data_IF_808132577736
#
_entry.id   IF_808132577736
#
_cell.length_a   1.000
_cell.length_b   1.000
_cell.length_c   1.000
_cell.angle_alpha   90.00
_cell.angle_beta   90.00
_cell.angle_gamma   90.00
#
_symmetry.space_group_name_H-M   'P 1'
#
loop_
_entity.id
_entity.type
_entity.pdbx_description
1 polymer ?
#
# COMPACT_ATOMS: atom_id res chain seq x y z
N UNK A 1 14.45 4.78 -20.13
CA UNK A 1 13.04 4.88 -20.82
C UNK A 1 13.26 6.11 -21.16
N UNK A 2 13.29 6.31 -22.24
CA UNK A 2 13.57 7.91 -23.00
C UNK A 2 12.02 8.45 -22.81
N UNK A 3 10.91 7.74 -23.47
CA UNK A 3 9.61 8.42 -23.13
C UNK A 3 9.29 8.20 -22.01
N UNK A 4 9.58 8.44 -21.14
CA UNK A 4 8.59 8.02 -19.99
C UNK A 4 8.12 9.55 -19.09
N UNK A 5 8.13 10.54 -19.73
CA UNK A 5 7.23 11.96 -19.71
C UNK A 5 6.28 11.50 -20.62
N UNK A 6 6.42 11.24 -21.80
CA UNK A 6 4.79 11.32 -22.59
C UNK A 6 4.00 10.08 -21.94
N UNK A 7 4.91 8.37 -21.73
CA UNK A 7 3.89 7.46 -20.95
C UNK A 7 3.44 7.96 -19.70
N UNK A 8 3.75 8.76 -18.69
CA UNK A 8 3.23 9.48 -17.23
C UNK A 8 2.16 10.52 -17.85
N UNK A 9 2.77 11.35 -18.88
CA UNK A 9 1.25 12.32 -19.48
C UNK A 9 0.04 11.62 -19.37
N UNK A 10 -0.08 10.42 -20.06
CA UNK A 10 -1.24 9.76 -20.11
C UNK A 10 -2.28 9.75 -19.04
N UNK A 11 -1.60 9.07 -17.58
CA UNK A 11 -1.94 8.71 -16.54
C UNK A 11 -2.12 10.55 -15.88
N UNK A 12 -2.04 10.99 -15.73
CA UNK A 12 -1.84 12.82 -15.57
C UNK A 12 -3.34 13.27 -15.86
N UNK A 13 -3.10 13.32 -17.18
CA UNK A 13 -4.72 13.48 -18.35
C UNK A 13 -5.85 12.93 -17.57
N UNK A 14 -5.83 11.40 -17.47
CA UNK A 14 -6.83 11.00 -16.65
C UNK A 14 -7.03 11.02 -15.08
N UNK A 15 -6.00 11.52 -14.14
CA UNK A 15 -5.86 11.91 -13.20
C UNK A 15 -6.76 11.58 -12.24
N UNK A 16 -7.79 12.22 -11.92
CA UNK A 16 -8.65 12.52 -11.15
C UNK A 16 -9.89 11.27 -10.93
N UNK A 17 -9.55 10.61 -12.63
CA UNK A 17 -10.57 9.63 -12.89
C UNK A 17 -9.85 7.88 -12.39
N UNK A 18 -8.71 8.23 -11.87
CA UNK A 18 -8.16 6.54 -11.48
C UNK A 18 -8.48 6.20 -9.78
N UNK A 19 -8.34 5.24 -9.74
CA UNK A 19 -8.23 4.46 -8.28
C UNK A 19 -7.34 6.09 -7.81
N UNK A 20 -7.60 5.46 -6.43
CA UNK A 20 -6.49 6.44 -5.61
C UNK A 20 -5.11 5.84 -5.24
N UNK A 21 -4.82 4.71 -5.25
CA UNK A 21 -3.54 4.05 -5.44
C UNK A 21 -3.05 4.49 -6.56
N UNK A 22 -3.37 4.23 -7.49
CA UNK A 22 -3.04 4.87 -9.00
C UNK A 22 -2.53 6.63 -8.79
N UNK A 23 -3.26 6.93 -8.38
CA UNK A 23 -3.38 8.56 -8.29
C UNK A 23 -1.78 9.07 -7.62
N UNK A 24 -1.58 8.04 -6.34
CA UNK A 24 -0.45 8.23 -5.21
C UNK A 24 0.94 7.89 -6.42
N UNK A 25 0.91 6.25 -6.99
CA UNK A 25 1.53 5.90 -8.00
C UNK A 25 2.07 7.05 -9.31
N UNK A 26 0.89 7.79 -9.96
CA UNK A 26 1.53 8.34 -10.35
C UNK A 26 2.37 9.65 -10.35
N UNK A 27 1.47 9.99 -9.07
CA UNK A 27 2.17 11.52 -8.39
C UNK A 27 4.02 11.35 -7.90
N UNK A 28 3.91 9.80 -7.40
CA UNK A 28 5.17 9.67 -7.29
C UNK A 28 6.42 9.40 -8.52
N UNK A 29 5.48 8.71 -9.17
CA UNK A 29 6.65 8.69 -10.58
C UNK A 29 6.93 9.90 -11.28
N UNK A 30 5.75 10.65 -11.39
CA UNK A 30 6.01 12.35 -11.73
C UNK A 30 6.92 12.93 -11.14
N UNK A 31 7.23 12.79 -10.09
CA UNK A 31 7.84 13.22 -9.11
C UNK A 31 9.64 12.94 -8.98
N UNK A 32 9.49 11.40 -9.33
CA UNK A 32 10.54 10.60 -9.38
C UNK A 32 11.22 11.42 -10.63
N UNK A 33 10.49 11.54 -11.78
CA UNK A 33 10.80 11.95 -13.26
C UNK A 33 11.46 12.78 -13.36
N UNK A 34 11.08 13.84 -12.44
CA UNK A 34 11.17 15.73 -12.68
C UNK A 34 12.67 15.52 -11.64
N UNK A 35 12.86 14.43 -10.74
CA UNK A 35 14.00 14.78 -9.65
C UNK A 35 15.49 14.04 -10.54
N UNK A 36 14.94 13.20 -11.98
CA UNK A 36 16.17 12.63 -12.80
C UNK A 36 16.33 13.43 -14.09
N UNK A 37 15.24 13.86 -14.85
CA UNK A 37 15.22 14.80 -15.75
C UNK A 37 14.56 15.95 -15.77
N UNK A 38 14.82 17.23 -15.21
CA UNK A 38 13.73 18.29 -14.84
C UNK A 38 13.09 18.75 -16.57
N UNK A 39 14.17 19.25 -16.78
CA UNK A 39 14.17 19.70 -18.52
C UNK A 39 12.93 19.70 -19.13
N UNK A 40 12.38 18.19 -19.08
CA UNK A 40 11.45 17.57 -19.88
C UNK A 40 10.19 17.27 -19.03
N UNK A 41 10.42 17.66 -17.67
CA UNK A 41 9.41 17.07 -16.44
C UNK A 41 8.23 17.72 -15.66
N UNK A 42 9.22 19.14 -16.09
CA UNK A 42 8.54 20.62 -15.43
C UNK A 42 6.86 20.84 -16.04
N UNK A 43 6.71 20.24 -16.92
CA UNK A 43 5.11 21.21 -17.38
C UNK A 43 4.26 20.15 -16.33
N UNK A 44 4.75 18.58 -16.48
CA UNK A 44 4.16 17.35 -15.82
C UNK A 44 3.99 17.35 -14.45
N UNK A 45 5.23 18.02 -13.96
CA UNK A 45 5.06 18.07 -12.52
C UNK A 45 4.04 19.29 -12.21
N UNK A 46 4.40 20.31 -12.73
CA UNK A 46 3.47 21.50 -12.19
C UNK A 46 1.68 20.58 -12.49
N UNK A 47 1.59 19.73 -13.70
CA UNK A 47 0.00 19.96 -13.73
C UNK A 47 -0.25 18.91 -12.88
N UNK A 48 -0.09 17.60 -12.40
CA UNK A 48 0.18 16.86 -11.51
C UNK A 48 -0.18 17.45 -10.40
N UNK A 49 0.60 18.15 -9.38
CA UNK A 49 0.66 18.64 -8.52
C UNK A 49 -0.59 20.08 -8.28
N UNK A 50 -1.02 20.52 -9.64
CA UNK A 50 -2.12 21.44 -9.11
C UNK A 50 -3.41 20.89 -9.36
N UNK A 51 -3.50 19.92 -10.19
CA UNK A 51 -4.48 19.01 -10.29
C UNK A 51 -4.24 18.04 -8.63
N UNK A 52 -3.75 17.46 -8.25
CA UNK A 52 -3.58 16.94 -7.07
C UNK A 52 -3.92 17.39 -6.36
N UNK A 53 -3.69 18.44 -6.05
CA UNK A 53 -4.19 19.52 -4.31
C UNK A 53 -5.43 20.85 -5.19
N UNK A 54 -6.25 20.51 -5.75
CA UNK A 54 -6.80 21.54 -6.14
C UNK A 54 -8.32 20.11 -6.68
N UNK A 55 -8.04 19.28 -7.60
CA UNK A 55 -9.19 18.56 -8.20
C UNK A 55 -9.83 17.32 -7.01
N UNK A 56 -8.27 16.64 -6.70
CA UNK A 56 -8.38 16.10 -5.94
C UNK A 56 -9.32 15.68 -4.48
N UNK A 57 -10.40 14.92 -4.07
CA UNK A 57 -10.96 14.85 -2.97
C UNK A 57 -10.27 14.27 -1.75
N UNK A 58 -9.42 13.10 -2.22
CA UNK A 58 -8.52 12.29 -1.04
C UNK A 58 -7.61 13.04 -0.66
N UNK A 59 -7.76 13.34 1.03
CA UNK A 59 -6.56 13.71 1.84
C UNK A 59 -5.50 13.48 1.69
N UNK A 60 -5.49 11.88 1.27
CA UNK A 60 -3.38 11.55 1.59
C UNK A 60 -3.39 11.71 -0.03
N UNK A 61 -3.62 11.96 -0.86
CA UNK A 61 -3.16 12.38 -2.35
C UNK A 61 -2.83 13.82 -2.36
N UNK A 62 -3.82 14.73 -1.44
CA UNK A 62 -3.64 16.13 -1.41
C UNK A 62 -2.84 16.13 -0.64
N UNK A 63 -2.27 15.78 0.74
CA UNK A 63 -1.23 16.13 1.78
C UNK A 63 -0.28 15.08 1.26
N UNK A 64 0.14 13.89 0.59
CA UNK A 64 1.26 13.63 -0.70
C UNK A 64 1.88 15.08 -1.56
N UNK A 65 1.09 15.64 -2.38
CA UNK A 65 1.39 16.42 -3.02
C UNK A 65 1.50 17.60 -2.47
N UNK A 66 0.84 18.30 -1.26
CA UNK A 66 1.77 19.51 -0.74
C UNK A 66 3.01 19.14 -0.27
N UNK A 67 3.20 17.64 0.87
CA UNK A 67 4.73 17.99 0.64
C UNK A 67 5.63 17.31 -0.12
N UNK A 68 5.49 16.80 -1.44
CA UNK A 68 6.31 17.01 -2.78
C UNK A 68 6.24 18.68 -3.12
N UNK A 69 5.25 19.40 -3.20
CA UNK A 69 5.24 20.57 -3.21
C UNK A 69 5.96 21.24 -2.83
N UNK A 70 5.94 21.18 -1.36
CA UNK A 70 6.91 21.90 -0.92
C UNK A 70 8.61 21.68 -0.34
N UNK A 71 8.72 20.29 -0.69
CA UNK A 71 9.79 19.85 -0.62
C UNK A 71 10.70 20.58 -1.81
N UNK A 72 10.17 20.28 -2.89
CA UNK A 72 10.84 20.26 -4.44
C UNK A 72 10.67 22.11 -4.53
N UNK A 73 9.95 22.66 -4.20
CA UNK A 73 9.85 24.45 -3.53
C UNK A 73 11.00 25.07 -3.02
N UNK A 74 11.74 24.01 -1.77
CA UNK A 74 12.10 24.53 -0.66
C UNK A 74 13.67 24.16 -1.27
N UNK A 75 13.88 22.46 -1.03
CA UNK A 75 15.33 22.17 -1.85
C UNK A 75 15.57 21.11 -2.83
N UNK A 76 15.53 21.26 -3.83
CA UNK A 76 15.89 20.26 -5.10
C UNK A 76 16.55 19.09 -4.72
N UNK A 77 17.76 19.42 -4.15
CA UNK A 77 19.10 19.15 -3.40
C UNK A 77 18.66 17.92 -2.45
N UNK A 78 17.84 18.56 -1.27
CA UNK A 78 17.50 17.22 -0.11
C UNK A 78 16.09 16.46 -0.94
N UNK A 79 14.86 17.19 -1.77
CA UNK A 79 14.20 16.29 -2.22
C UNK A 79 14.57 15.09 -2.93
N UNK A 80 15.64 15.05 -3.70
CA UNK A 80 16.94 14.17 -4.37
C UNK A 80 16.92 12.85 -3.42
N UNK A 81 17.78 13.76 -2.12
CA UNK A 81 18.10 12.83 -1.26
C UNK A 81 17.29 11.53 -0.61
N UNK A 82 15.70 12.32 -0.32
CA UNK A 82 14.67 11.93 0.50
C UNK A 82 14.07 11.09 -0.45
N UNK A 83 13.18 11.58 -1.67
CA UNK A 83 12.66 10.63 -2.76
C UNK A 83 13.36 9.56 -3.26
N UNK A 84 14.82 9.84 -3.72
CA UNK A 84 15.34 8.86 -4.77
C UNK A 84 16.32 8.01 -3.54
N UNK A 85 16.19 8.21 -2.41
CA UNK A 85 17.11 7.07 -1.44
C UNK A 85 16.83 5.70 -1.76
N UNK A 86 18.37 5.15 -1.78
CA UNK A 86 18.22 3.99 -1.65
C UNK A 86 17.18 3.24 -0.60
N UNK A 87 16.71 2.14 -0.96
CA UNK A 87 15.66 2.13 -0.72
C UNK A 87 15.71 0.30 0.21
N UNK A 88 16.15 -0.05 1.76
CA UNK A 88 16.05 -1.06 1.70
C UNK A 88 16.42 -2.53 0.91
N UNK A 89 16.43 -3.68 0.91
CA UNK A 89 16.11 -5.04 0.54
C UNK A 89 14.43 -4.97 1.11
N UNK A 90 13.55 -5.66 0.39
CA UNK A 90 12.55 -6.05 1.05
C UNK A 90 12.15 -7.40 1.75
N UNK A 91 12.30 -7.90 2.77
CA UNK A 91 12.37 -9.10 3.63
C UNK A 91 10.41 -9.49 3.52
N UNK A 92 10.33 -10.51 3.00
CA UNK A 92 9.00 -11.44 3.01
C UNK A 92 9.09 -12.31 4.21
N UNK A 93 8.07 -12.12 5.01
CA UNK A 93 7.82 -13.30 5.98
C UNK A 93 7.75 -14.90 4.54
N UNK A 94 8.43 -15.52 5.51
CA UNK A 94 8.27 -17.13 4.81
C UNK A 94 6.99 -18.29 5.51
N UNK A 95 6.47 -17.33 6.23
CA UNK A 95 4.49 -17.89 6.93
C UNK A 95 3.78 -16.54 6.36
N UNK A 96 2.45 -17.09 6.20
CA UNK A 96 1.64 -15.99 6.01
C UNK A 96 0.72 -15.55 7.55
N UNK A 97 1.35 -17.00 8.53
CA UNK A 97 0.68 -16.47 10.17
C UNK A 97 1.61 -16.31 10.91
N UNK A 98 1.72 -15.67 12.00
CA UNK A 98 2.64 -15.35 12.87
C UNK A 98 3.33 -16.42 13.67
N UNK A 99 4.03 -16.84 14.30
CA UNK A 99 4.89 -18.00 15.01
C UNK A 99 3.84 -18.02 16.12
N UNK A 100 3.33 -17.35 16.56
CA UNK A 100 2.44 -17.60 17.87
C UNK A 100 1.31 -18.32 17.06
N UNK A 101 0.72 -18.02 16.03
CA UNK A 101 -0.06 -18.44 15.53
C UNK A 101 -0.16 -19.81 15.21
N UNK A 102 1.10 -20.06 14.31
CA UNK A 102 1.74 -21.27 13.95
C UNK A 102 1.90 -22.31 15.08
N UNK A 103 2.58 -21.99 16.23
CA UNK A 103 2.50 -23.47 17.01
C UNK A 103 0.99 -23.35 17.47
N UNK A 104 0.01 -22.62 17.89
CA UNK A 104 -1.09 -23.18 18.08
C UNK A 104 -1.92 -24.10 16.84
N UNK A 105 -1.92 -23.78 15.96
CA UNK A 105 -2.09 -24.58 14.33
C UNK A 105 -1.93 -26.06 14.06
N UNK A 106 -0.24 -25.64 14.77
CA UNK A 106 0.50 -27.42 15.05
C UNK A 106 -0.07 -27.99 15.76
N UNK A 107 -1.17 -27.49 16.90
CA UNK A 107 -1.50 -28.39 17.75
C UNK A 107 -3.31 -28.57 17.09
N UNK A 108 -3.21 -27.94 16.21
CA UNK A 108 -4.62 -28.46 15.83
C UNK A 108 -4.50 -29.41 14.91
N UNK A 109 -3.60 -30.10 14.32
CA UNK A 109 -3.42 -30.54 12.74
C UNK A 109 -4.47 -31.35 12.74
N UNK A 110 -4.90 -31.50 11.66
CA UNK A 110 -6.31 -32.37 11.63
C UNK A 110 -7.74 -31.88 12.07
N UNK A 111 -7.84 -30.59 12.26
CA UNK A 111 -9.03 -29.45 12.46
C UNK A 111 -9.12 -28.29 10.99
N UNK A 112 -10.34 -27.88 11.12
CA UNK A 112 -10.78 -26.84 10.30
C UNK A 112 -9.78 -25.77 10.65
N UNK A 113 -9.01 -25.52 11.76
CA UNK A 113 -8.24 -24.40 12.24
C UNK A 113 -7.01 -24.63 11.03
N UNK A 114 -6.47 -25.89 10.80
CA UNK A 114 -5.05 -26.43 10.20
C UNK A 114 -5.41 -25.90 9.04
N UNK A 115 -6.70 -25.75 8.26
CA UNK A 115 -7.47 -26.18 6.98
C UNK A 115 -7.36 -24.80 6.37
N UNK A 116 -8.06 -24.00 7.13
CA UNK A 116 -7.58 -22.32 7.20
C UNK A 116 -6.77 -21.33 7.64
N UNK A 117 -5.96 -21.78 8.00
CA UNK A 117 -4.81 -21.00 8.26
C UNK A 117 -5.11 -20.32 9.73
N UNK A 118 -6.05 -20.22 9.94
CA UNK A 118 -6.90 -19.34 11.31
C UNK A 118 -7.17 -19.65 12.64
N UNK A 119 -7.03 -19.38 13.65
CA UNK A 119 -7.22 -20.17 14.94
C UNK A 119 -8.85 -19.91 15.25
N UNK A 120 -9.52 -21.32 15.89
CA UNK A 120 -10.53 -21.98 15.99
C UNK A 120 -11.62 -20.51 16.20
N UNK A 121 -11.62 -19.99 17.45
CA UNK A 121 -12.20 -18.75 17.50
C UNK A 121 -12.46 -17.52 16.67
N UNK A 122 -12.11 -17.66 15.51
CA UNK A 122 -12.05 -16.29 14.16
C UNK A 122 -12.92 -17.30 13.53
N UNK A 123 -13.69 -18.26 13.50
CA UNK A 123 -14.67 -19.12 12.50
C UNK A 123 -15.71 -19.92 13.30
N UNK A 124 -15.48 -20.12 14.63
CA UNK A 124 -16.07 -20.61 15.12
C UNK A 124 -16.90 -19.65 16.05
N UNK A 125 -18.41 -19.28 15.80
CA UNK A 125 -18.76 -18.17 16.54
C UNK A 125 -18.99 -18.22 17.46
N UNK A 126 -19.20 -17.78 18.89
CA UNK A 126 -19.55 -18.01 20.41
C UNK A 126 -20.81 -19.03 20.60
N UNK A 127 -21.20 -18.96 19.92
CA UNK A 127 -22.86 -19.39 19.60
C UNK A 127 -23.21 -21.14 19.36
N UNK A 128 -22.11 -22.04 19.14
CA UNK A 128 -22.11 -23.20 18.49
C UNK A 128 -21.13 -24.21 19.25
N UNK A 129 -20.86 -24.89 20.64
CA UNK A 129 -20.41 -25.86 20.74
C UNK A 129 -20.01 -27.16 19.93
N UNK A 130 -18.51 -27.10 19.61
CA UNK A 130 -17.85 -28.33 18.75
C UNK A 130 -18.43 -29.74 18.94
N UNK A 131 -18.56 -30.51 18.14
CA UNK A 131 -19.67 -31.52 18.82
C UNK A 131 -18.65 -32.66 19.85
N UNK A 132 -17.44 -32.18 20.21
CA UNK A 132 -16.94 -32.73 21.49
C UNK A 132 -17.43 -31.73 23.13
N UNK A 133 -17.78 -30.58 22.72
CA UNK A 133 -17.91 -30.07 23.56
C UNK A 133 -19.61 -30.38 23.89
N UNK A 134 -20.37 -30.83 23.00
CA UNK A 134 -21.96 -31.24 23.04
C UNK A 134 -21.62 -32.72 23.82
N UNK A 135 -20.88 -33.82 23.39
CA UNK A 135 -20.41 -34.55 24.18
C UNK A 135 -20.17 -34.80 25.59
N UNK A 136 -19.04 -33.65 26.02
CA UNK A 136 -18.85 -33.79 27.59
C UNK A 136 -20.17 -32.80 28.18
N UNK A 137 -21.25 -32.46 27.20
CA UNK A 137 -21.86 -32.22 27.96
C UNK A 137 -23.47 -33.07 28.51
N UNK A 138 -23.55 -33.64 27.36
CA UNK A 138 -24.71 -35.38 28.10
C UNK A 138 -23.89 -35.90 28.92
N UNK A 139 -22.28 -35.87 29.09
CA UNK A 139 -21.87 -36.87 30.03
C UNK A 139 -21.86 -36.76 31.23
N UNK A 140 -22.44 -35.62 32.07
CA UNK A 140 -23.10 -35.24 33.51
C UNK A 140 -24.22 -35.09 33.12
#
# INVERSE_FOLDING_TARGET
IDNADELLNIFVETFTEESYAVQLQTLTAVVKLFLKKPDSAQSVVQRVLNTATKDCDNADVRDRAYIYWRLLSTDPGAAKAVVLAHRPPITLPQTTVSPAVLEELLGEIGSLASVYHKPADTFIGQGKYGADAVQKASAK
#
